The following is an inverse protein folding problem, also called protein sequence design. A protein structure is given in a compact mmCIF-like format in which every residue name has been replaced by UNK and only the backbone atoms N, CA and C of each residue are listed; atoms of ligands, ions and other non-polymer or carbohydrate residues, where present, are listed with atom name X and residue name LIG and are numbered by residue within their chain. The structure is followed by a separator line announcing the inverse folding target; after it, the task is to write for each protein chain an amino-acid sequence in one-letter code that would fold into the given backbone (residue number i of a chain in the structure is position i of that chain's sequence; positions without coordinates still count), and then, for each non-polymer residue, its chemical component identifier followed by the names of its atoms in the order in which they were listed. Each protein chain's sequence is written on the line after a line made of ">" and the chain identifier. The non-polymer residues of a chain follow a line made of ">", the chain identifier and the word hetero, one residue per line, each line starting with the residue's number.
data_IF_442762256609
#
_entry.id   IF_442762256609
#
_cell.length_a   1.000
_cell.length_b   1.000
_cell.length_c   1.000
_cell.angle_alpha   90.00
_cell.angle_beta   90.00
_cell.angle_gamma   90.00
#
_symmetry.space_group_name_H-M   'P 1'
#
loop_
_entity.id
_entity.type
_entity.pdbx_description
1 polymer ?
#
# COMPACT_ATOMS: atom_id res chain seq x y z
N UNK A 1 7.85 29.72 -7.63
CA UNK A 1 6.87 30.47 -8.36
C UNK A 1 5.81 29.70 -7.74
N UNK A 2 4.82 30.20 -8.07
CA UNK A 2 3.19 29.51 -7.31
C UNK A 2 2.86 29.61 -8.34
N UNK A 3 2.67 28.34 -8.91
CA UNK A 3 1.72 27.20 -9.96
C UNK A 3 0.55 27.58 -9.63
N UNK A 4 -0.19 28.06 -10.54
CA UNK A 4 -2.04 28.27 -11.17
C UNK A 4 -2.41 27.51 -10.87
N UNK A 5 -3.51 27.06 -9.97
CA UNK A 5 -4.28 25.78 -9.34
C UNK A 5 -5.01 25.77 -10.63
N UNK A 6 -5.09 24.46 -11.36
CA UNK A 6 -6.13 24.27 -12.15
C UNK A 6 -6.77 22.36 -12.38
N UNK A 7 -7.95 22.61 -12.56
CA UNK A 7 -8.87 21.37 -12.41
C UNK A 7 -8.19 20.21 -13.82
N UNK A 8 -7.90 20.97 -14.77
CA UNK A 8 -7.44 20.93 -16.21
C UNK A 8 -6.05 19.99 -16.08
N UNK A 9 -5.81 20.15 -15.07
CA UNK A 9 -4.38 19.17 -14.54
C UNK A 9 -4.71 17.97 -13.88
N UNK A 10 -5.96 17.61 -13.59
CA UNK A 10 -6.30 16.57 -12.81
C UNK A 10 -7.24 15.42 -14.09
N UNK A 11 -7.02 15.64 -15.10
CA UNK A 11 -8.09 14.95 -16.53
C UNK A 11 -7.11 13.64 -17.04
N UNK A 12 -5.89 14.36 -17.36
CA UNK A 12 -4.83 12.90 -17.53
C UNK A 12 -4.65 11.74 -16.79
N UNK A 13 -5.22 11.58 -15.39
CA UNK A 13 -5.71 10.67 -14.26
C UNK A 13 -7.24 10.17 -14.81
N UNK A 14 -7.72 10.82 -14.91
CA UNK A 14 -9.36 10.49 -15.15
C UNK A 14 -9.44 10.11 -16.77
N UNK A 15 -9.02 10.25 -17.60
CA UNK A 15 -8.52 9.68 -18.86
C UNK A 15 -8.01 7.94 -18.62
N UNK A 16 -6.76 8.16 -18.18
CA UNK A 16 -5.91 6.85 -17.55
C UNK A 16 -7.16 5.70 -17.05
N UNK A 17 -8.21 6.85 -15.82
CA UNK A 17 -9.12 5.54 -15.29
C UNK A 17 -10.42 5.15 -16.33
N UNK A 18 -10.76 6.39 -16.93
CA UNK A 18 -11.72 6.29 -18.21
C UNK A 18 -11.42 4.73 -19.18
N UNK A 19 -9.59 5.09 -19.29
CA UNK A 19 -9.36 3.89 -20.50
C UNK A 19 -9.37 2.69 -19.71
N UNK A 20 -8.76 2.46 -18.47
CA UNK A 20 -8.51 1.18 -17.56
C UNK A 20 -9.90 0.96 -17.35
N UNK A 21 -10.65 1.14 -16.36
CA UNK A 21 -11.90 0.68 -15.98
C UNK A 21 -12.75 0.62 -17.02
N UNK A 22 -12.76 1.62 -18.13
CA UNK A 22 -13.88 1.39 -19.38
C UNK A 22 -13.73 -0.16 -19.95
N UNK A 23 -12.23 -0.07 -20.56
CA UNK A 23 -11.92 -1.31 -21.44
C UNK A 23 -12.41 -2.79 -19.97
N UNK A 24 -11.80 -2.56 -18.87
CA UNK A 24 -11.92 -3.90 -18.21
C UNK A 24 -14.10 -4.26 -17.92
N UNK A 25 -14.48 -3.18 -17.94
CA UNK A 25 -15.54 -3.36 -17.74
C UNK A 25 -16.48 -3.66 -19.09
N UNK A 26 -15.89 -3.35 -20.41
CA UNK A 26 -16.30 -3.54 -21.49
C UNK A 26 -16.50 -4.95 -22.02
N UNK A 27 -15.10 -5.75 -21.59
CA UNK A 27 -14.84 -6.84 -22.16
C UNK A 27 -15.29 -7.85 -21.17
N UNK A 28 -15.63 -7.33 -20.07
CA UNK A 28 -16.13 -8.13 -18.73
C UNK A 28 -17.75 -8.08 -19.13
N UNK A 29 -18.11 -7.33 -19.81
CA UNK A 29 -19.58 -7.16 -20.46
C UNK A 29 -19.96 -7.95 -21.59
N UNK A 30 -18.81 -7.91 -22.10
CA UNK A 30 -18.88 -9.43 -23.30
C UNK A 30 -18.74 -11.10 -22.68
N UNK A 31 -18.47 -11.11 -21.48
CA UNK A 31 -18.00 -12.34 -21.38
C UNK A 31 -16.91 -13.13 -21.18
N UNK A 32 -15.70 -11.65 -21.12
CA UNK A 32 -14.28 -12.40 -20.67
C UNK A 32 -14.33 -12.04 -19.28
N UNK A 33 -13.87 -13.14 -18.58
CA UNK A 33 -13.67 -13.61 -17.07
C UNK A 33 -12.48 -12.43 -16.85
N UNK A 34 -11.49 -12.31 -17.75
CA UNK A 34 -10.62 -11.53 -17.69
C UNK A 34 -10.57 -10.26 -18.38
N UNK A 35 -11.70 -9.79 -18.39
CA UNK A 35 -11.79 -8.41 -19.48
C UNK A 35 -10.83 -6.65 -19.03
N UNK A 36 -10.26 -7.10 -17.56
CA UNK A 36 -9.38 -5.71 -17.18
C UNK A 36 -8.04 -6.16 -17.69
N UNK A 37 -7.70 -8.00 -18.21
CA UNK A 37 -6.41 -7.80 -18.74
C UNK A 37 -6.21 -7.62 -19.95
N UNK A 38 -7.10 -7.66 -21.01
CA UNK A 38 -7.38 -7.48 -22.28
C UNK A 38 -6.50 -5.64 -22.78
N UNK A 39 -6.90 -4.57 -21.81
CA UNK A 39 -5.89 -3.68 -21.89
C UNK A 39 -4.99 -3.76 -20.82
N UNK A 40 -3.68 -3.98 -20.77
CA UNK A 40 -2.63 -3.73 -19.88
C UNK A 40 -2.44 -2.25 -19.36
N UNK A 41 -2.48 -2.40 -18.10
CA UNK A 41 -2.32 -0.81 -17.14
C UNK A 41 -1.64 0.28 -18.44
N UNK A 42 0.08 -0.19 -18.16
CA UNK A 42 0.76 0.31 -18.87
C UNK A 42 0.81 0.98 -20.41
N UNK A 43 0.21 -0.05 -21.09
CA UNK A 43 -0.68 0.65 -22.54
C UNK A 43 -1.80 1.94 -22.00
N UNK A 44 -2.73 1.20 -21.32
CA UNK A 44 -3.89 2.31 -21.00
C UNK A 44 -3.47 3.63 -20.55
N UNK A 45 -2.20 3.86 -19.98
CA UNK A 45 -1.77 5.11 -19.28
C UNK A 45 -1.39 5.96 -20.36
N UNK A 46 -0.55 5.64 -21.61
CA UNK A 46 -0.09 6.06 -22.64
C UNK A 46 -1.52 7.58 -23.42
N UNK A 47 -2.43 6.99 -22.93
CA UNK A 47 -3.24 8.58 -23.51
C UNK A 47 -3.31 9.43 -22.66
N UNK A 48 -3.40 9.08 -21.59
CA UNK A 48 -3.49 9.95 -20.26
C UNK A 48 -1.68 10.94 -20.03
N UNK A 49 -0.59 10.00 -20.07
CA UNK A 49 0.67 10.85 -20.30
C UNK A 49 0.91 11.77 -21.50
N UNK A 50 -0.54 11.48 -22.89
CA UNK A 50 0.40 12.28 -24.45
C UNK A 50 -0.84 14.02 -23.66
N UNK A 51 -1.94 13.16 -23.20
CA UNK A 51 -2.47 14.51 -22.55
C UNK A 51 -2.09 15.30 -21.61
N UNK A 52 -1.73 14.76 -20.39
CA UNK A 52 -0.72 15.52 -19.68
C UNK A 52 0.49 16.39 -19.82
N UNK A 53 1.35 15.41 -20.77
CA UNK A 53 1.93 16.15 -21.67
C UNK A 53 1.89 17.52 -22.31
N UNK A 54 0.75 17.64 -22.86
CA UNK A 54 0.34 18.25 -23.71
C UNK A 54 -0.29 19.65 -23.20
N UNK A 55 -1.16 19.34 -22.04
CA UNK A 55 -1.58 20.16 -21.09
C UNK A 55 -0.40 21.30 -20.54
N UNK A 56 0.75 20.46 -19.93
CA UNK A 56 2.16 21.45 -19.31
C UNK A 56 2.48 21.76 -20.14
N UNK A 57 3.35 21.72 -21.72
CA UNK A 57 3.36 22.24 -22.77
C UNK A 57 2.36 23.07 -23.23
N UNK A 58 1.03 23.55 -23.26
CA UNK A 58 0.44 24.51 -23.36
C UNK A 58 0.91 25.95 -21.70
N UNK A 59 0.82 25.63 -21.11
CA UNK A 59 1.24 26.61 -19.71
C UNK A 59 3.09 26.66 -19.65
N UNK A 60 3.51 26.32 -21.10
CA UNK A 60 5.27 26.78 -21.10
C UNK A 60 6.11 26.02 -19.85
N UNK A 61 5.42 25.19 -19.74
CA UNK A 61 6.48 23.78 -19.01
C UNK A 61 7.10 22.92 -19.99
N UNK A 62 8.23 22.19 -19.53
CA UNK A 62 8.91 21.41 -20.22
C UNK A 62 8.82 20.02 -20.11
N UNK A 63 7.57 19.50 -20.63
CA UNK A 63 7.00 18.11 -20.51
C UNK A 63 7.97 17.03 -20.02
N UNK A 64 8.90 16.80 -21.08
CA UNK A 64 9.59 15.93 -20.87
C UNK A 64 10.58 15.56 -19.51
N UNK A 65 11.26 16.93 -19.38
CA UNK A 65 12.09 17.19 -18.25
C UNK A 65 11.43 16.67 -16.74
N UNK A 66 10.18 17.24 -16.66
CA UNK A 66 8.66 17.07 -15.69
C UNK A 66 8.68 15.50 -15.49
N UNK A 67 8.12 14.68 -16.19
CA UNK A 67 7.69 13.79 -16.49
C UNK A 67 9.14 12.20 -15.79
N UNK A 68 10.62 12.71 -16.26
CA UNK A 68 11.34 12.19 -15.83
C UNK A 68 11.71 12.38 -14.92
N UNK A 69 11.45 13.28 -14.13
CA UNK A 69 11.59 14.09 -12.64
C UNK A 69 10.65 13.46 -11.85
N UNK A 70 9.27 13.28 -12.35
CA UNK A 70 8.31 12.31 -11.67
C UNK A 70 8.96 10.98 -11.74
N UNK A 71 9.35 10.15 -12.97
CA UNK A 71 9.62 8.78 -13.07
C UNK A 71 10.50 8.66 -12.12
N UNK A 72 11.71 9.12 -11.84
CA UNK A 72 13.08 9.33 -11.38
C UNK A 72 12.44 9.48 -9.81
N UNK A 73 11.44 9.78 -9.31
CA UNK A 73 11.35 10.04 -7.63
C UNK A 73 11.66 8.93 -7.15
N UNK A 74 12.57 9.48 -5.91
CA UNK A 74 13.49 8.19 -5.23
C UNK A 74 12.09 6.86 -4.70
N UNK A 75 11.24 7.39 -4.35
CA UNK A 75 10.34 6.57 -3.56
C UNK A 75 9.75 5.63 -4.71
N UNK A 76 9.37 6.07 -6.10
CA UNK A 76 9.10 5.34 -6.99
C UNK A 76 10.30 4.29 -7.53
N UNK A 77 11.56 4.43 -7.75
CA UNK A 77 12.65 4.23 -8.04
C UNK A 77 12.96 2.75 -7.15
N UNK A 78 12.57 3.19 -5.79
CA UNK A 78 12.82 2.62 -4.74
C UNK A 78 11.79 0.98 -4.90
N UNK A 79 10.78 1.45 -4.66
CA UNK A 79 9.36 0.56 -4.72
C UNK A 79 9.81 -0.44 -6.55
N UNK A 80 10.24 -0.25 -7.81
CA UNK A 80 10.87 -0.62 -8.66
C UNK A 80 11.91 -1.94 -8.27
N UNK A 81 12.96 -1.44 -7.29
CA UNK A 81 13.62 -2.38 -7.13
C UNK A 81 13.13 -3.32 -6.06
N UNK A 82 12.15 -3.02 -5.19
CA UNK A 82 11.88 -3.63 -4.00
C UNK A 82 10.97 -5.07 -5.13
N UNK A 83 9.90 -4.66 -6.37
CA UNK A 83 9.17 -5.05 -7.29
C UNK A 83 10.15 -6.44 -7.88
N UNK A 84 11.27 -6.10 -8.43
CA UNK A 84 12.49 -6.95 -8.60
C UNK A 84 12.95 -7.79 -7.60
N UNK A 85 13.13 -7.66 -6.75
CA UNK A 85 14.07 -8.23 -5.88
C UNK A 85 12.99 -9.08 -4.97
N UNK A 86 12.22 -8.82 -5.06
CA UNK A 86 10.71 -9.73 -4.44
C UNK A 86 10.09 -10.76 -5.60
N UNK A 87 10.18 -10.57 -6.51
CA UNK A 87 9.88 -11.10 -7.62
C UNK A 87 10.17 -12.49 -7.57
N UNK A 88 12.12 -12.16 -7.88
CA UNK A 88 12.68 -12.45 -7.74
C UNK A 88 13.16 -13.70 -6.63
N UNK A 89 13.18 -12.90 -5.47
CA UNK A 89 12.67 -14.31 -4.16
C UNK A 89 12.25 -15.05 -3.97
N UNK A 90 10.90 -14.43 -4.29
CA UNK A 90 9.57 -15.67 -4.72
C UNK A 90 9.83 -16.39 -5.30
N UNK A 91 10.06 -16.19 -6.52
CA UNK A 91 10.72 -17.33 -7.60
C UNK A 91 11.19 -18.57 -7.46
N UNK A 92 12.64 -17.71 -6.39
CA UNK A 92 13.65 -18.81 -6.26
C UNK A 92 12.87 -19.46 -5.26
N UNK A 93 12.47 -18.77 -3.83
CA UNK A 93 12.19 -19.54 -3.01
C UNK A 93 10.86 -20.58 -3.17
N UNK A 94 10.12 -20.45 -4.24
CA UNK A 94 9.16 -21.27 -4.71
C UNK A 94 9.86 -22.31 -4.72
N UNK A 95 10.82 -22.24 -6.21
CA UNK A 95 11.33 -23.25 -6.99
C UNK A 95 12.20 -23.89 -5.71
N UNK A 96 12.72 -23.49 -5.00
CA UNK A 96 13.84 -24.31 -3.67
C UNK A 96 12.87 -24.95 -3.07
N UNK A 97 11.07 -24.74 -2.78
CA UNK A 97 10.75 -25.57 -1.81
C UNK A 97 10.26 -25.44 -0.17
N UNK A 98 11.01 -23.61 -0.56
CA UNK A 98 11.28 -23.17 0.63
C UNK A 98 10.01 -22.59 0.96
N UNK A 99 9.43 -22.00 0.00
CA UNK A 99 7.60 -21.76 0.31
C UNK A 99 7.02 -22.68 0.94
N UNK A 100 6.78 -23.94 0.47
CA UNK A 100 5.88 -25.13 1.14
C UNK A 100 6.43 -25.56 2.25
N UNK A 101 7.48 -25.67 2.34
CA UNK A 101 8.15 -26.11 3.90
C UNK A 101 7.55 -25.21 5.12
N UNK A 102 7.37 -23.82 4.65
CA UNK A 102 6.79 -22.43 5.55
C UNK A 102 5.49 -22.97 5.96
N UNK A 103 4.43 -23.59 4.56
CA UNK A 103 3.20 -23.66 4.25
C UNK A 103 2.89 -24.77 5.45
N UNK A 104 3.76 -25.95 5.21
CA UNK A 104 3.77 -27.29 5.95
C UNK A 104 3.60 -27.38 7.24
N UNK A 105 4.88 -26.41 7.77
CA UNK A 105 5.09 -26.13 9.21
C UNK A 105 3.78 -25.41 9.87
N UNK A 106 2.79 -24.13 8.93
CA UNK A 106 1.84 -23.15 9.54
C UNK A 106 0.72 -23.95 9.66
N UNK A 107 0.71 -24.59 8.49
CA UNK A 107 -1.06 -25.27 8.11
C UNK A 107 -1.31 -27.22 9.26
N UNK A 108 0.03 -27.55 9.67
CA UNK A 108 0.55 -28.81 10.56
C UNK A 108 -0.17 -28.26 11.64
N UNK A 109 0.61 -27.11 12.36
CA UNK A 109 0.60 -26.57 13.79
C UNK A 109 -0.65 -25.95 13.97
N UNK A 110 -1.71 -25.39 12.98
CA UNK A 110 -2.33 -24.33 13.42
C UNK A 110 -3.79 -24.80 12.55
N UNK A 111 -4.96 -24.45 13.42
CA UNK A 111 -6.31 -24.68 13.75
C UNK A 111 -6.85 -23.91 12.27
N UNK A 112 -7.42 -24.37 10.97
CA UNK A 112 -7.33 -23.92 10.23
C UNK A 112 -8.60 -22.38 10.07
N UNK A 113 -9.11 -22.35 10.80
CA UNK A 113 -9.79 -20.71 11.14
C UNK A 113 -8.85 -19.71 12.10
N UNK A 114 -7.46 -20.34 12.36
CA UNK A 114 -6.58 -19.19 12.99
C UNK A 114 -5.20 -19.36 11.30
N UNK A 115 -5.39 -19.33 10.34
CA UNK A 115 -4.18 -19.10 9.38
C UNK A 115 -4.64 -18.17 8.72
N UNK A 116 -5.88 -17.51 8.29
CA UNK A 116 -6.17 -16.35 8.52
C UNK A 116 -5.78 -14.81 9.06
N UNK A 117 -6.21 -15.16 10.26
CA UNK A 117 -6.10 -14.16 11.04
C UNK A 117 -4.30 -13.89 11.48
N UNK A 118 -3.95 -15.50 11.48
CA UNK A 118 -2.22 -15.42 11.43
C UNK A 118 -1.79 -15.01 10.76
N UNK A 119 -1.86 -14.84 9.37
CA UNK A 119 -1.10 -14.60 8.56
C UNK A 119 -1.28 -12.46 8.56
N UNK A 120 -2.23 -12.21 8.55
CA UNK A 120 -2.94 -11.20 9.26
C UNK A 120 -2.05 -10.44 10.56
N UNK A 121 -1.83 -10.97 11.33
CA UNK A 121 -0.87 -10.92 12.62
C UNK A 121 0.32 -10.34 11.89
N UNK A 122 1.02 -11.68 11.23
CA UNK A 122 2.38 -11.36 10.75
C UNK A 122 2.88 -10.56 10.02
N UNK A 123 1.74 -10.46 8.83
CA UNK A 123 1.94 -9.00 8.29
C UNK A 123 2.26 -7.40 9.25
N UNK A 124 1.05 -7.92 10.19
CA UNK A 124 0.97 -6.39 11.18
C UNK A 124 2.39 -6.18 11.83
N UNK A 125 2.83 -7.33 12.40
CA UNK A 125 4.38 -7.51 13.18
C UNK A 125 5.43 -6.96 12.66
N UNK A 126 5.75 -7.46 11.03
CA UNK A 126 6.78 -7.28 10.35
C UNK A 126 6.47 -5.68 9.64
N UNK A 127 4.86 -5.54 9.10
CA UNK A 127 5.12 -3.95 9.01
C UNK A 127 5.24 -2.72 9.60
N UNK A 128 4.85 -3.53 11.18
CA UNK A 128 5.39 -1.97 12.50
C UNK A 128 7.06 -2.19 12.38
N UNK A 129 7.63 -3.62 12.19
CA UNK A 129 9.49 -3.67 12.65
C UNK A 129 9.77 -3.43 11.72
N UNK A 130 9.82 -3.78 10.49
CA UNK A 130 10.38 -2.50 8.78
C UNK A 130 10.31 -1.39 8.84
N UNK A 131 8.53 -0.93 9.34
CA UNK A 131 8.36 0.51 9.15
C UNK A 131 7.88 0.56 7.65
N UNK A 132 7.63 -0.33 6.48
CA UNK A 132 7.05 -0.29 5.57
C UNK A 132 6.25 -1.71 4.92
N UNK A 133 4.77 -0.96 4.24
CA UNK A 133 3.93 -1.55 3.80
C UNK A 133 4.90 -2.43 2.66
N UNK A 134 5.68 -2.19 1.71
CA UNK A 134 6.14 -3.09 0.78
C UNK A 134 7.02 -4.08 0.51
N UNK A 135 7.89 -3.72 1.55
CA UNK A 135 8.62 -5.06 2.37
C UNK A 135 7.51 -5.38 2.92
N UNK A 136 6.82 -5.51 3.65
CA UNK A 136 5.93 -6.50 4.29
C UNK A 136 4.77 -7.01 3.40
N UNK A 137 4.62 -7.07 2.15
CA UNK A 137 4.04 -7.54 0.71
C UNK A 137 4.96 -8.28 0.22
N UNK A 138 6.35 -7.72 0.17
CA UNK A 138 6.90 -8.40 -0.43
C UNK A 138 7.51 -9.75 0.02
N UNK A 139 7.73 -9.63 2.07
CA UNK A 139 7.99 -10.81 2.14
C UNK A 139 7.40 -11.78 3.00
N UNK A 140 5.69 -11.77 2.48
CA UNK A 140 4.76 -12.25 3.62
C UNK A 140 4.05 -13.07 2.50
N UNK A 141 3.52 -11.92 0.94
CA UNK A 141 2.74 -12.76 -0.06
C UNK A 141 3.28 -13.78 -0.37
N UNK A 142 4.00 -14.22 -0.76
CA UNK A 142 4.81 -15.77 -1.49
C UNK A 142 4.06 -16.64 -0.27
N UNK A 143 4.39 -16.72 0.87
CA UNK A 143 4.04 -17.72 1.99
C UNK A 143 2.94 -17.62 2.04
N UNK A 144 1.71 -16.58 2.01
CA UNK A 144 0.22 -16.24 2.14
C UNK A 144 -0.38 -17.37 0.84
N UNK A 145 0.56 -17.16 -0.25
CA UNK A 145 -0.20 -17.74 -1.43
C UNK A 145 -0.10 -19.39 -1.65
N UNK A 146 1.21 -19.50 -0.82
CA UNK A 146 1.27 -21.18 -0.79
C UNK A 146 0.61 -21.52 0.82
N UNK A 147 -0.13 -20.85 1.00
CA UNK A 147 -1.10 -21.28 2.04
C UNK A 147 -2.46 -21.38 1.69
N UNK A 148 -2.73 -19.92 0.52
CA UNK A 148 -3.96 -20.47 0.46
C UNK A 148 -4.13 -21.50 -0.93
N UNK A 149 -3.21 -21.95 -1.60
CA UNK A 149 -3.15 -22.61 -2.01
C UNK A 149 -3.38 -23.95 -1.99
N UNK A 150 -2.52 -24.50 -0.24
CA UNK A 150 -2.64 -25.87 0.26
C UNK A 150 -3.55 -25.90 0.92
N UNK A 151 -4.82 -24.66 1.44
CA UNK A 151 -5.90 -25.00 2.48
C UNK A 151 -6.76 -24.91 1.39
N UNK A 152 -6.42 -24.74 0.29
CA UNK A 152 -7.96 -24.66 -0.82
C UNK A 152 -8.52 -23.35 -0.55
N UNK A 153 -7.70 -22.05 -0.10
CA UNK A 153 -8.74 -20.90 0.35
C UNK A 153 -8.35 -19.68 -0.97
N UNK A 154 -9.48 -18.57 -1.30
CA UNK A 154 -9.61 -17.60 -1.97
C UNK A 154 -8.21 -17.18 -2.07
N UNK A 155 -7.28 -17.17 -2.67
CA UNK A 155 -6.15 -16.28 -3.30
C UNK A 155 -6.40 -14.83 -2.62
N UNK A 156 -7.19 -14.14 -3.17
CA UNK A 156 -7.56 -12.47 -3.10
C UNK A 156 -7.94 -12.52 -1.75
N UNK A 157 -8.68 -13.09 -0.87
CA UNK A 157 -8.97 -12.97 0.72
C UNK A 157 -7.36 -13.24 1.20
N UNK A 158 -6.92 -14.21 1.21
CA UNK A 158 -5.44 -14.63 2.09
C UNK A 158 -4.50 -13.29 1.48
N UNK A 159 -4.06 -12.86 0.47
CA UNK A 159 -3.69 -11.64 -0.10
C UNK A 159 -4.31 -10.82 0.39
N UNK A 160 -5.11 -10.30 0.62
CA UNK A 160 -6.14 -9.25 1.27
C UNK A 160 -5.93 -9.17 2.83
N UNK A 161 -5.84 -10.07 3.54
CA UNK A 161 -5.54 -10.05 5.14
C UNK A 161 -3.68 -9.66 4.84
N UNK A 162 -3.01 -10.04 4.13
CA UNK A 162 -1.60 -9.87 4.07
C UNK A 162 -1.18 -8.51 3.86
N UNK A 163 -2.20 -7.56 3.10
CA UNK A 163 -2.12 -6.41 2.38
C UNK A 163 -3.06 -5.77 3.16
N UNK A 164 -3.79 -6.58 3.92
CA UNK A 164 -4.47 -5.26 5.16
C UNK A 164 -3.30 -5.15 6.64
N UNK A 165 -2.55 -6.40 7.13
CA UNK A 165 -1.71 -6.07 7.89
C UNK A 165 -0.61 -5.12 7.67
N UNK A 166 -0.29 -5.44 6.45
CA UNK A 166 1.01 -4.34 6.14
C UNK A 166 0.56 -2.87 6.35
N UNK A 167 -0.81 -2.61 5.61
CA UNK A 167 -0.93 -1.64 6.00
C UNK A 167 -1.59 -0.97 7.43
N UNK A 168 -2.06 -1.86 8.20
CA UNK A 168 -1.72 -1.81 9.31
C UNK A 168 -0.67 -1.11 9.94
N UNK A 169 0.54 -1.86 9.72
CA UNK A 169 1.67 -1.59 10.13
C UNK A 169 2.13 0.07 9.54
N UNK A 170 2.10 0.16 8.50
CA UNK A 170 2.60 1.17 7.55
C UNK A 170 1.91 2.68 8.41
N UNK A 171 0.48 2.66 8.83
CA UNK A 171 -0.67 3.65 9.59
C UNK A 171 0.59 3.58 11.01
N UNK A 172 0.88 2.72 11.55
CA UNK A 172 1.23 2.45 12.77
C UNK A 172 2.62 2.96 13.16
N UNK A 173 3.50 2.65 11.83
CA UNK A 173 4.92 2.68 12.16
C UNK A 173 5.32 3.99 12.90
N UNK A 174 6.61 4.13 13.88
CA UNK A 174 6.90 5.52 14.00
C UNK A 174 7.79 6.02 13.22
N UNK A 175 8.86 4.98 12.26
CA UNK A 175 9.92 5.04 11.11
C UNK A 175 9.74 5.33 10.06
N UNK A 176 7.69 5.21 9.40
CA UNK A 176 7.52 5.52 8.01
C UNK A 176 7.77 6.61 7.37
N UNK A 177 8.21 6.85 6.32
CA UNK A 177 7.90 8.16 5.76
C UNK A 177 6.85 8.91 5.75
N UNK A 178 5.44 8.27 5.53
CA UNK A 178 4.24 8.88 5.84
C UNK A 178 3.63 8.87 7.14
N UNK A 179 3.80 8.23 7.81
CA UNK A 179 3.92 9.23 9.50
C UNK A 179 5.39 10.13 9.60
N UNK A 180 6.47 10.38 9.64
CA UNK A 180 6.99 11.74 9.42
C UNK A 180 7.04 12.73 8.62
N UNK A 181 6.10 12.37 7.53
CA UNK A 181 5.51 13.71 6.60
C UNK A 181 4.60 14.16 7.34
N UNK A 182 3.25 13.33 7.99
CA UNK A 182 2.39 13.76 8.53
C UNK A 182 2.86 14.25 9.85
N UNK A 183 3.09 13.61 10.86
CA UNK A 183 3.84 14.69 12.09
C UNK A 183 4.60 16.05 11.81
N UNK A 184 5.48 15.99 10.98
CA UNK A 184 6.14 17.02 10.69
C UNK A 184 5.55 18.46 9.85
N UNK A 185 4.55 17.74 8.94
CA UNK A 185 3.79 19.07 8.28
C UNK A 185 2.48 19.45 9.16
N UNK A 186 2.00 18.79 10.38
CA UNK A 186 1.18 19.11 11.17
C UNK A 186 2.20 19.70 12.72
N UNK A 187 3.33 19.66 12.44
CA UNK A 187 3.84 20.03 14.11
C UNK A 187 3.33 19.06 15.17
N UNK A 188 2.93 17.68 14.65
CA UNK A 188 2.92 16.78 15.68
C UNK A 188 3.67 16.18 16.54
N UNK A 189 4.31 15.58 17.34
CA UNK A 189 4.99 14.80 17.77
C UNK A 189 4.76 13.47 17.86
N UNK A 190 5.69 12.08 17.14
CA UNK A 190 5.40 11.21 16.57
C UNK A 190 4.53 10.39 17.79
N UNK A 191 4.92 10.10 18.82
CA UNK A 191 4.64 9.25 20.23
C UNK A 191 2.82 9.80 20.16
N UNK A 192 2.58 10.66 20.31
CA UNK A 192 1.32 11.25 20.47
C UNK A 192 0.03 10.76 19.03
N UNK A 193 1.12 11.24 17.85
CA UNK A 193 0.59 10.27 16.85
C UNK A 193 0.00 9.22 16.70
N UNK A 194 1.35 8.14 17.09
CA UNK A 194 1.15 6.87 17.63
C UNK A 194 0.07 6.64 18.61
N UNK A 195 0.08 7.29 19.30
CA UNK A 195 -1.21 6.99 20.36
C UNK A 195 -2.84 7.25 20.12
N UNK A 196 -2.80 8.39 19.05
CA UNK A 196 -4.34 8.66 18.64
C UNK A 196 -3.93 7.44 17.58
N UNK A 197 -3.63 7.20 16.52
CA UNK A 197 -3.44 6.49 15.73
C UNK A 197 -4.18 5.00 15.78
N UNK A 198 -3.29 4.28 17.39
CA UNK A 198 -3.60 2.99 17.63
C UNK A 198 -5.10 2.95 18.42
N UNK A 199 -5.80 3.95 18.86
CA UNK A 199 -7.18 3.64 19.17
C UNK A 199 -7.98 3.88 18.22
N UNK A 200 -7.45 3.90 16.73
CA UNK A 200 -8.54 4.22 15.83
C UNK A 200 -8.33 2.52 15.05
N UNK A 201 -6.89 2.28 15.08
CA UNK A 201 -6.20 1.06 14.16
C UNK A 201 -6.81 0.15 14.45
N UNK A 202 -6.09 -0.03 16.36
CA UNK A 202 -6.52 -1.85 16.93
C UNK A 202 -7.96 -2.22 16.94
N UNK A 203 -9.18 -1.66 16.91
CA UNK A 203 -10.70 -2.12 17.21
C UNK A 203 -10.60 -2.13 15.80
N UNK A 204 -10.13 -1.56 14.36
CA UNK A 204 -10.16 -1.94 13.27
C UNK A 204 -9.82 -3.36 12.74
N UNK A 205 -7.97 -3.53 13.57
CA UNK A 205 -7.39 -4.53 13.56
C UNK A 205 -7.84 -5.98 14.06
N UNK A 206 -8.63 -5.93 15.19
CA UNK A 206 -9.58 -7.02 15.85
C UNK A 206 -10.72 -7.20 15.17
N UNK A 207 -11.36 -6.11 14.81
CA UNK A 207 -12.57 -6.58 13.53
C UNK A 207 -12.51 -7.41 12.27
N UNK A 208 -11.11 -6.91 12.09
CA UNK A 208 -10.40 -7.97 10.60
C UNK A 208 -10.25 -8.93 10.88
N UNK A 209 -9.29 -9.38 12.19
CA UNK A 209 -9.23 -10.58 12.67
C UNK A 209 -9.97 -11.38 12.95
N UNK A 210 -11.20 -11.04 13.65
CA UNK A 210 -12.20 -11.48 13.98
C UNK A 210 -13.17 -12.09 12.53
N UNK A 211 -13.16 -11.06 11.09
CA UNK A 211 -14.01 -11.66 10.23
C UNK A 211 -13.23 -12.64 9.57
N UNK A 212 -11.70 -12.26 9.53
CA UNK A 212 -11.03 -13.58 8.76
C UNK A 212 -11.48 -14.77 9.44
N UNK A 213 -11.23 -14.36 10.42
CA UNK A 213 -11.53 -15.95 11.31
C UNK A 213 -12.67 -16.64 11.03
N UNK A 214 -13.62 -16.25 10.98
CA UNK A 214 -15.02 -16.79 10.16
C UNK A 214 -14.84 -16.95 8.89
N UNK A 215 -13.81 -16.46 7.79
CA UNK A 215 -13.90 -16.39 6.77
C UNK A 215 -12.94 -17.58 6.46
N UNK A 216 -12.06 -18.35 7.11
CA UNK A 216 -11.31 -19.19 7.08
C UNK A 216 -11.88 -20.99 7.82
N UNK A 217 -12.99 -20.86 7.98
CA UNK A 217 -13.30 -22.05 8.80
C UNK A 217 -13.71 -23.25 8.12
N UNK A 218 -13.96 -22.61 6.72
CA UNK A 218 -14.82 -23.60 5.26
C UNK A 218 -13.20 -24.17 4.35
N UNK A 219 -11.89 -23.94 5.17
CA UNK A 219 -10.77 -24.73 4.46
C UNK A 219 -10.64 -26.30 4.98
N UNK A 220 -11.28 -27.25 4.33
CA UNK A 220 -10.56 -28.87 3.89
C UNK A 220 -9.28 -28.73 3.96
N UNK A 221 -8.58 -28.73 5.29
CA UNK A 221 -6.80 -29.30 5.47
C UNK A 221 -6.57 -30.47 5.24
N UNK A 222 -6.07 -30.84 3.68
CA UNK A 222 -5.20 -31.95 3.95
C UNK A 222 -3.58 -31.35 3.77
N UNK A 223 -3.07 -31.83 4.21
CA UNK A 223 -1.73 -31.28 4.50
C UNK A 223 -0.86 -32.63 3.94
N UNK A 224 -0.30 -32.49 2.51
CA UNK A 224 0.49 -33.70 2.31
C UNK A 224 1.64 -33.10 2.64
N UNK A 225 1.77 -33.75 3.55
CA UNK A 225 3.50 -33.98 4.70
C UNK A 225 4.60 -34.06 3.81
N UNK A 226 4.84 -33.45 2.97
CA UNK A 226 5.88 -34.01 1.70
C UNK A 226 7.46 -33.06 1.89
N UNK A 227 7.46 -31.85 2.67
CA UNK A 227 8.79 -30.44 2.67
C UNK A 227 9.15 -30.81 4.18
N UNK A 228 10.70 -31.18 3.40
CA UNK A 228 11.21 -31.34 4.94
C UNK A 228 11.79 -29.98 5.02
N UNK A 229 11.13 -29.61 6.82
CA UNK A 229 11.05 -28.55 7.32
C UNK A 229 12.40 -27.59 7.09
N UNK A 230 13.52 -28.11 7.15
CA UNK A 230 14.78 -27.52 7.39
C UNK A 230 14.80 -26.41 5.82
N UNK A 231 13.97 -26.69 4.91
CA UNK A 231 13.83 -25.46 3.60
C UNK A 231 13.18 -24.17 4.25
N UNK A 232 12.80 -24.25 4.85
CA UNK A 232 11.98 -23.54 5.80
C UNK A 232 12.97 -22.15 6.33
N UNK A 233 13.78 -22.46 6.33
CA UNK A 233 15.28 -21.81 7.23
C UNK A 233 15.68 -20.37 6.73
N UNK A 234 15.23 -20.68 4.79
CA UNK A 234 15.77 -19.26 4.38
C UNK A 234 14.63 -18.04 4.65
N UNK A 235 13.51 -18.36 4.19
CA UNK A 235 12.26 -17.74 4.47
C UNK A 235 11.71 -17.17 6.03
N UNK A 236 12.01 -18.14 6.89
CA UNK A 236 12.11 -17.74 8.51
C UNK A 236 13.75 -16.71 9.02
N UNK A 237 14.15 -16.84 8.49
CA UNK A 237 15.43 -15.70 8.49
C UNK A 237 15.20 -14.55 8.14
N UNK A 238 14.72 -14.51 6.71
CA UNK A 238 14.33 -12.97 6.11
C UNK A 238 12.92 -12.60 6.69
N UNK A 239 12.06 -13.22 7.75
CA UNK A 239 11.15 -12.62 8.42
C UNK A 239 11.81 -12.30 10.04
N UNK A 240 12.91 -12.86 10.24
CA UNK A 240 13.54 -12.31 11.66
C UNK A 240 14.22 -11.55 11.07
N UNK A 241 14.59 -11.11 9.98
CA UNK A 241 15.90 -9.95 10.12
C UNK A 241 14.31 -8.21 9.27
N UNK A 242 13.59 -8.83 9.29
CA UNK A 242 12.30 -7.97 8.70
C UNK A 242 12.03 -7.21 10.00
N UNK A 243 11.98 -8.93 11.31
CA UNK A 243 11.01 -8.30 12.55
C UNK A 243 12.55 -7.74 13.13
N UNK A 244 13.29 -7.74 13.07
CA UNK A 244 14.90 -7.22 13.48
C UNK A 244 14.91 -5.69 12.60
N UNK A 245 14.41 -4.91 12.27
CA UNK A 245 14.36 -3.63 11.37
C UNK A 245 14.91 -3.42 10.52
N UNK A 246 15.63 -4.17 9.76
CA UNK A 246 16.87 -4.35 8.09
C UNK A 246 16.18 -3.48 7.41
N UNK A 247 16.79 -3.03 6.33
CA UNK A 247 16.49 -2.31 5.42
C UNK A 247 15.35 -3.01 4.38
N UNK A 248 14.07 -3.02 3.92
CA UNK A 248 13.73 -4.05 2.90
C UNK A 248 14.64 -4.42 2.13
N UNK A 249 15.44 -3.70 1.35
CA UNK A 249 16.29 -4.13 -0.09
C UNK A 249 17.25 -5.09 0.47
N UNK A 250 17.98 -5.06 1.82
CA UNK A 250 19.21 -5.41 2.51
C UNK A 250 18.13 -7.01 2.80
N UNK A 251 17.25 -7.31 3.08
CA UNK A 251 16.37 -8.44 3.50
C UNK A 251 15.55 -9.30 2.47
N UNK A 252 15.32 -8.29 1.29
CA UNK A 252 15.28 -9.18 0.83
C UNK A 252 16.34 -9.94 -0.74
N UNK A 253 17.23 -9.15 -0.43
CA UNK A 253 18.72 -9.39 -1.19
C UNK A 253 19.41 -10.50 -0.40
N UNK A 254 19.58 -10.27 0.73
CA UNK A 254 19.92 -11.78 1.80
C UNK A 254 19.06 -12.77 1.69
N UNK A 255 17.64 -12.72 1.63
CA UNK A 255 16.30 -13.71 1.17
C UNK A 255 17.10 -14.32 -0.41
N UNK A 256 17.29 -13.80 -1.35
CA UNK A 256 17.66 -14.38 -2.24
C UNK A 256 18.69 -14.93 -2.41
N UNK A 257 19.78 -14.28 -1.65
CA UNK A 257 20.88 -14.97 -1.87
C UNK A 257 21.29 -16.11 -0.71
N UNK A 258 20.20 -16.36 0.06
CA UNK A 258 20.29 -17.51 1.30
C UNK A 258 19.06 -18.52 -0.05
N UNK A 259 18.38 -18.38 -0.11
CA UNK A 259 17.27 -18.96 -1.08
C UNK A 259 17.96 -19.63 -2.14
N UNK A 260 19.04 -19.00 -2.69
CA UNK A 260 19.68 -19.72 -3.99
C UNK A 260 20.77 -20.73 -3.08
N UNK A 261 21.07 -20.13 -2.42
CA UNK A 261 22.47 -20.64 -1.67
C UNK A 261 21.98 -22.20 -0.98
N UNK A 262 20.68 -22.35 -0.04
CA UNK A 262 20.13 -23.08 0.22
C UNK A 262 19.78 -24.12 -1.09
N UNK A 263 19.36 -24.12 -2.29
CA UNK A 263 18.60 -24.67 -3.26
C UNK A 263 20.33 -25.11 -4.54
N UNK A 264 21.38 -24.43 -4.28
CA UNK A 264 22.39 -24.91 -4.79
C UNK A 264 23.20 -26.19 -3.64
N UNK A 265 22.57 -25.88 -2.71
CA UNK A 265 23.60 -26.92 -1.67
C UNK A 265 22.48 -28.43 -1.14
N UNK A 266 21.51 -28.21 -1.50
CA UNK A 266 20.97 -29.13 -0.67
C UNK A 266 19.35 -28.96 -1.87
N UNK A 267 18.58 -28.66 -2.88
CA UNK A 267 18.32 -28.70 -3.94
C UNK A 267 18.84 -29.92 -5.17
N UNK A 268 17.94 -30.81 -5.44
CA UNK A 268 17.55 -31.58 -6.22
C UNK A 268 17.81 -31.11 -7.73
N UNK A 269 18.72 -31.04 -8.08
CA UNK A 269 19.03 -31.06 -9.97
C UNK A 269 18.90 -29.05 -10.02
N UNK A 270 19.39 -28.62 -8.59
CA UNK A 270 19.46 -27.17 -8.67
C UNK A 270 20.57 -26.45 -8.85
N UNK A 271 21.11 -25.75 -10.10
CA UNK A 271 21.89 -25.85 -10.65
C UNK A 271 22.19 -23.89 -10.32
N UNK A 272 23.14 -23.59 -10.39
CA UNK A 272 23.78 -22.01 -10.99
C UNK A 272 22.79 -21.25 -12.17
N UNK A 273 22.32 -22.61 -13.38
CA UNK A 273 21.95 -21.92 -14.04
C UNK A 273 20.03 -21.69 -14.16
N UNK A 274 19.65 -22.89 -13.67
CA UNK A 274 18.23 -22.45 -12.77
C UNK A 274 18.35 -21.30 -12.14
N UNK A 275 18.95 -21.19 -10.64
CA UNK A 275 18.71 -20.37 -9.87
C UNK A 275 18.63 -18.82 -10.81
N UNK A 276 20.07 -18.37 -11.60
CA UNK A 276 19.61 -17.19 -12.70
C UNK A 276 18.64 -17.06 -13.39
N UNK A 277 18.33 -18.17 -13.73
CA UNK A 277 16.72 -18.47 -14.56
C UNK A 277 15.47 -17.78 -13.80
N UNK A 278 15.69 -18.54 -12.57
CA UNK A 278 14.45 -18.17 -11.30
C UNK A 278 14.65 -16.64 -11.21
N UNK A 279 15.67 -16.33 -11.18
CA UNK A 279 15.74 -14.67 -10.97
C UNK A 279 15.36 -14.20 -11.97
N UNK A 280 15.69 -14.16 -12.96
CA UNK A 280 15.18 -13.69 -14.63
C UNK A 280 13.59 -13.72 -14.78
N UNK A 281 12.91 -14.72 -14.29
CA UNK A 281 11.46 -15.01 -14.60
C UNK A 281 11.05 -14.21 -13.09
N UNK A 282 11.60 -14.35 -12.34
CA UNK A 282 11.11 -13.16 -11.60
C UNK A 282 11.06 -12.05 -11.71
N UNK A 283 11.96 -11.39 -12.35
CA UNK A 283 11.79 -9.96 -12.80
C UNK A 283 10.78 -9.72 -13.91
N UNK A 284 11.03 -10.69 -14.94
CA UNK A 284 9.65 -10.90 -15.94
C UNK A 284 8.38 -10.42 -15.03
N UNK A 285 7.93 -11.66 -14.76
CA UNK A 285 6.84 -11.41 -13.64
C UNK A 285 6.42 -9.89 -13.22
N UNK A 286 7.52 -8.89 -12.71
CA UNK A 286 7.10 -7.97 -12.31
C UNK A 286 7.68 -6.62 -13.50
N UNK A 287 7.73 -6.50 -14.29
CA UNK A 287 7.88 -5.81 -15.42
C UNK A 287 6.45 -4.72 -15.69
N UNK A 288 5.69 -5.38 -15.89
CA UNK A 288 4.16 -4.56 -16.18
C UNK A 288 4.35 -3.41 -14.92
N UNK A 289 4.05 -3.79 -13.68
CA UNK A 289 4.01 -3.13 -12.13
C UNK A 289 5.42 -2.02 -12.20
N UNK A 290 6.28 -2.41 -12.62
CA UNK A 290 7.38 -1.85 -12.19
C UNK A 290 6.75 -0.57 -13.70
N UNK A 291 6.67 -0.75 -15.08
CA UNK A 291 6.51 0.23 -16.01
C UNK A 291 5.28 0.84 -15.68
N UNK A 292 4.24 0.14 -15.40
CA UNK A 292 2.92 1.43 -14.69
C UNK A 292 3.37 1.97 -13.68
N UNK A 293 4.17 1.67 -12.35
CA UNK A 293 4.63 2.61 -11.36
C UNK A 293 5.66 4.04 -12.00
N UNK A 294 6.34 3.33 -12.72
CA UNK A 294 7.29 4.52 -13.20
C UNK A 294 5.71 5.68 -14.51
N UNK A 295 5.52 5.23 -14.88
CA UNK A 295 4.60 5.80 -15.95
C UNK A 295 3.42 7.03 -14.64
N UNK A 296 2.66 6.10 -13.73
CA UNK A 296 2.07 6.86 -12.72
C UNK A 296 2.98 7.90 -12.12
N UNK A 297 4.30 7.57 -11.81
CA UNK A 297 4.80 9.11 -11.11
C UNK A 297 5.31 9.88 -11.86
N UNK A 298 5.40 9.79 -13.76
CA UNK A 298 5.80 10.92 -14.43
C UNK A 298 4.45 11.25 -14.46
N UNK A 299 3.00 10.97 -14.81
CA UNK A 299 1.84 11.73 -14.68
C UNK A 299 1.38 12.16 -13.29
N UNK A 300 1.83 11.79 -12.27
CA UNK A 300 1.77 12.51 -10.81
C UNK A 300 2.40 13.69 -10.52
N UNK A 301 3.91 13.66 -11.63
CA UNK A 301 4.47 15.06 -11.61
C UNK A 301 4.38 15.76 -12.16
N UNK A 302 3.55 15.29 -13.59
CA UNK A 302 2.62 16.50 -14.48
C UNK A 302 1.84 17.27 -14.11
N UNK A 303 0.94 16.47 -13.81
CA UNK A 303 -0.44 16.75 -12.62
C UNK A 303 -0.24 17.90 -11.78
N UNK A 304 0.83 17.59 -11.06
CA UNK A 304 1.88 18.34 -9.89
C UNK A 304 2.13 19.68 -10.34
N UNK A 305 3.34 20.03 -11.76
CA UNK A 305 3.42 20.89 -12.22
C UNK A 305 2.38 21.97 -12.34
N UNK A 306 1.46 20.88 -13.50
CA UNK A 306 0.20 21.72 -13.88
C UNK A 306 -0.91 22.65 -13.05
N UNK A 307 -0.66 21.71 -11.86
CA UNK A 307 -1.68 22.78 -10.56
C UNK A 307 -3.03 22.16 -10.08
N UNK A 308 -2.59 21.24 -10.51
CA UNK A 308 -3.99 20.16 -9.86
C UNK A 308 -4.21 19.63 -8.61
N UNK A 309 -2.96 19.48 -8.25
CA UNK A 309 -3.16 19.10 -6.54
C UNK A 309 -3.47 20.32 -5.83
N UNK A 310 -3.03 21.89 -6.18
CA UNK A 310 -3.15 22.98 -5.32
C UNK A 310 -5.04 23.48 -6.08
N UNK A 311 -5.25 22.83 -6.68
CA UNK A 311 -6.68 22.83 -7.01
C UNK A 311 -7.47 22.29 -5.84
N UNK A 312 -7.12 21.31 -6.20
CA UNK A 312 -7.99 20.20 -5.39
C UNK A 312 -7.97 20.76 -3.72
N UNK A 313 -6.48 21.43 -3.29
CA UNK A 313 -6.34 21.88 -1.88
C UNK A 313 -7.54 23.03 -1.83
N UNK A 314 -7.63 24.25 -2.90
CA UNK A 314 -8.73 24.89 -2.81
C UNK A 314 -9.53 24.27 -2.45
N UNK A 315 -10.47 23.69 -3.83
CA UNK A 315 -11.80 22.98 -3.80
C UNK A 315 -11.92 22.94 -2.12
N UNK A 316 -11.06 21.97 -1.66
CA UNK A 316 -11.40 20.98 -0.23
C UNK A 316 -11.74 22.10 1.04
N UNK A 317 -10.78 23.35 1.17
CA UNK A 317 -10.86 24.39 1.71
C UNK A 317 -11.87 25.24 1.80
N UNK A 318 -12.69 25.55 0.04
CA UNK A 318 -13.89 26.39 0.19
C UNK A 318 -15.08 25.61 0.96
N UNK A 319 -14.56 24.51 0.53
CA UNK A 319 -16.12 23.52 1.37
C UNK A 319 -15.86 23.47 3.04
N UNK A 320 -14.78 23.52 3.19
CA UNK A 320 -14.39 23.40 4.63
C UNK A 320 -14.76 25.25 5.08
N UNK A 321 -14.59 26.01 4.62
CA UNK A 321 -14.99 27.27 4.94
C UNK A 321 -16.55 28.18 5.56
N UNK A 322 -17.61 26.92 4.43
CA UNK A 322 -18.74 27.46 5.00
C UNK A 322 -19.56 26.88 6.29
N UNK A 323 -18.73 25.89 6.96
CA UNK A 323 -19.59 25.19 7.96
C UNK A 323 -18.31 25.72 9.43
N UNK A 324 -18.74 26.01 10.18
CA UNK A 324 -17.69 26.05 11.68
C UNK A 324 -17.76 25.38 12.65
N UNK A 325 -16.98 24.22 12.71
CA UNK A 325 -17.49 22.88 13.38
C UNK A 325 -16.16 21.70 13.39
N UNK A 326 -15.51 21.51 14.59
CA UNK A 326 -14.57 20.90 14.50
C UNK A 326 -14.19 19.49 13.70
N UNK A 327 -15.87 18.88 13.43
CA UNK A 327 -16.30 17.65 12.56
C UNK A 327 -16.05 17.99 11.11
N UNK A 328 -16.31 19.01 10.85
CA UNK A 328 -16.09 19.61 9.53
C UNK A 328 -14.92 19.79 9.22
N UNK A 329 -13.88 20.26 9.83
CA UNK A 329 -12.57 20.75 9.71
C UNK A 329 -12.30 19.27 9.63
N UNK A 330 -12.15 17.78 10.47
CA UNK A 330 -11.50 16.64 10.16
C UNK A 330 -12.22 15.56 8.91
N UNK A 331 -13.08 15.52 8.53
CA UNK A 331 -13.82 15.56 7.29
C UNK A 331 -13.04 16.43 6.33
N UNK A 332 -12.77 17.69 6.42
CA UNK A 332 -11.76 18.70 5.05
C UNK A 332 -10.74 17.71 5.14
N UNK A 333 -10.24 17.14 6.25
CA UNK A 333 -8.56 16.71 5.96
C UNK A 333 -8.87 15.44 5.60
N UNK A 334 -9.84 14.69 6.09
CA UNK A 334 -9.38 13.33 5.37
C UNK A 334 -10.17 13.34 4.28
N UNK A 335 -10.88 14.11 3.35
CA UNK A 335 -11.08 14.51 2.67
C UNK A 335 -9.93 14.95 1.52
N UNK A 336 -9.30 16.08 1.96
CA UNK A 336 -8.24 16.12 1.32
C UNK A 336 -6.77 15.36 1.41
N UNK A 337 -6.79 14.45 2.16
CA UNK A 337 -5.45 13.37 2.01
C UNK A 337 -6.27 12.24 1.23
N UNK A 338 -7.53 11.78 1.59
CA UNK A 338 -7.83 10.56 0.57
C UNK A 338 -7.98 11.18 -1.04
N UNK A 339 -8.20 12.13 -1.26
CA UNK A 339 -8.36 12.74 -2.43
C UNK A 339 -7.17 12.92 -3.19
N UNK A 340 -5.98 13.44 -1.93
CA UNK A 340 -4.72 13.74 -2.98
C UNK A 340 -4.01 12.47 -3.38
N UNK A 341 -4.55 11.35 -2.46
CA UNK A 341 -3.67 10.21 -2.35
C UNK A 341 -4.41 9.20 -3.55
N UNK A 342 -5.50 9.25 -3.92
CA UNK A 342 -6.44 8.99 -5.12
C UNK A 342 -5.45 9.26 -6.26
N UNK A 343 -5.43 10.60 -6.59
CA UNK A 343 -4.11 11.62 -7.33
C UNK A 343 -3.34 11.23 -7.88
N UNK A 344 -2.65 10.54 -6.73
CA UNK A 344 -0.97 10.41 -6.90
C UNK A 344 0.03 9.52 -6.44
N UNK A 345 -1.65 8.25 -5.95
CA UNK A 345 -1.31 6.85 -5.37
C UNK A 345 -0.01 6.38 -5.07
N UNK A 346 0.33 7.53 -4.09
CA UNK A 346 1.82 7.85 -3.29
C UNK A 346 1.36 8.69 -1.95
N UNK A 347 0.91 7.81 -0.87
CA UNK A 347 0.57 8.45 0.38
C UNK A 347 1.27 9.32 0.88
N UNK A 348 2.61 9.12 0.73
CA UNK A 348 3.19 10.38 1.15
C UNK A 348 3.56 11.11 0.39
N UNK A 349 3.65 11.24 -0.98
CA UNK A 349 3.68 12.62 -1.57
C UNK A 349 1.84 13.62 -1.39
N UNK A 350 0.96 12.75 -1.08
CA UNK A 350 -0.34 13.23 -0.86
C UNK A 350 -0.73 13.74 0.63
N UNK A 351 0.26 13.45 1.44
CA UNK A 351 0.45 13.87 2.73
C UNK A 351 1.17 15.18 2.89
N UNK A 352 2.65 15.10 2.09
CA UNK A 352 3.29 16.32 1.75
C UNK A 352 2.38 17.53 1.11
N UNK A 353 1.92 17.20 0.18
CA UNK A 353 0.81 18.25 -0.34
C UNK A 353 -0.06 18.87 -0.12
N UNK A 354 -1.06 18.34 0.90
CA UNK A 354 -1.94 18.77 1.52
C UNK A 354 -1.68 18.96 3.01
N UNK A 355 -0.40 18.76 3.52
CA UNK A 355 -0.02 19.26 4.29
C UNK A 355 0.31 20.06 4.99
N UNK A 356 -0.02 21.43 4.38
CA UNK A 356 -0.09 22.95 5.18
C UNK A 356 -1.34 23.24 5.38
N UNK A 357 -2.36 22.69 4.06
CA UNK A 357 -3.92 23.27 3.88
C UNK A 357 -4.38 22.39 4.96
N UNK A 358 -3.97 20.99 5.53
CA UNK A 358 -4.72 20.65 6.54
C UNK A 358 -4.24 21.36 7.59
N UNK A 359 -3.38 21.66 7.97
CA UNK A 359 -2.49 22.35 8.63
C UNK A 359 -3.29 23.78 9.24
N UNK A 360 -3.80 24.52 8.42
CA UNK A 360 -4.70 25.90 8.13
C UNK A 360 -6.07 25.15 8.49
N UNK A 361 -6.07 24.41 7.94
CA UNK A 361 -7.67 23.87 8.64
C UNK A 361 -7.74 23.23 9.59
N UNK A 362 -7.03 22.99 10.46
CA UNK A 362 -6.70 22.37 11.89
C UNK A 362 -6.91 23.57 12.82
N UNK A 363 -5.90 24.82 12.03
CA UNK A 363 -6.04 26.02 12.95
C UNK A 363 -7.80 26.44 13.09
N UNK A 364 -8.08 26.76 12.10
CA UNK A 364 -9.34 26.95 12.04
C UNK A 364 -10.49 26.62 13.07
N UNK A 365 -10.49 25.11 12.88
CA UNK A 365 -11.45 24.59 13.33
C UNK A 365 -11.21 23.57 14.86
N UNK A 366 -9.83 24.14 15.46
CA UNK A 366 -9.89 23.69 17.15
C UNK A 366 -9.13 22.32 16.70
N UNK A 367 -8.36 21.76 15.93
CA UNK A 367 -7.95 20.62 15.79
C UNK A 367 -6.55 20.31 16.34
N UNK A 368 -6.43 19.56 17.05
CA UNK A 368 -5.06 19.32 17.64
C UNK A 368 -3.75 18.57 16.54
N UNK A 369 -2.49 19.44 16.60
CA UNK A 369 -1.95 18.97 15.62
C UNK A 369 -1.84 17.86 15.71
N UNK A 370 -2.14 16.84 16.37
CA UNK A 370 -1.67 14.99 16.87
C UNK A 370 -2.92 14.58 15.96
N UNK A 371 -4.29 14.93 16.27
CA UNK A 371 -5.38 14.47 15.51
C UNK A 371 -5.46 15.00 13.65
N UNK A 372 -4.74 15.91 13.74
CA UNK A 372 -4.28 16.24 12.39
C UNK A 372 -4.07 15.37 11.61
N UNK A 373 -2.91 15.25 12.25
CA UNK A 373 -1.11 14.13 11.92
C UNK A 373 -2.51 12.91 11.21
N UNK A 374 -2.92 12.27 12.35
CA UNK A 374 -3.72 11.27 12.22
C UNK A 374 -4.72 10.80 11.11
N UNK A 375 -5.49 11.74 11.09
CA UNK A 375 -6.17 12.40 9.81
C UNK A 375 -5.55 11.64 8.59
N UNK A 376 -4.80 12.79 8.59
CA UNK A 376 -4.17 12.61 6.81
C UNK A 376 -3.54 11.09 7.22
N UNK A 377 -2.77 10.98 7.86
CA UNK A 377 -2.11 9.63 7.49
C UNK A 377 -3.18 8.58 7.30
N UNK A 378 -4.19 8.48 8.14
CA UNK A 378 -5.45 7.25 7.77
C UNK A 378 -5.96 7.51 6.48
N UNK A 379 -6.13 8.51 6.47
CA UNK A 379 -6.78 8.91 4.71
C UNK A 379 -6.07 8.59 4.03
N UNK A 380 -4.81 9.05 3.77
CA UNK A 380 -3.66 8.63 2.55
C UNK A 380 -3.50 7.07 2.60
N UNK A 381 -3.05 6.40 3.76
CA UNK A 381 -3.32 4.97 4.04
C UNK A 381 -4.72 3.94 3.06
N UNK A 382 -5.65 4.54 3.68
CA UNK A 382 -6.67 3.57 3.30
C UNK A 382 -6.89 3.59 1.57
N UNK A 383 -7.09 4.46 1.11
CA UNK A 383 -7.04 4.67 -0.49
C UNK A 383 -6.34 4.26 -1.33
N UNK A 384 -4.50 4.25 -0.58
CA UNK A 384 -3.41 3.58 -0.93
C UNK A 384 -3.66 1.76 -1.09
N UNK A 385 -3.85 1.16 0.16
CA UNK A 385 -4.54 0.10 0.25
C UNK A 385 -5.86 -0.86 -0.40
N UNK A 386 -6.63 0.05 -1.06
CA UNK A 386 -7.55 0.14 -2.09
C UNK A 386 -7.36 -0.08 -3.68
N UNK A 387 -6.86 1.22 -3.69
CA UNK A 387 -7.11 1.35 -5.57
C UNK A 387 -5.45 0.65 -6.51
N UNK A 388 -6.69 -0.16 -7.04
CA UNK A 388 -5.82 -0.95 -7.60
C UNK A 388 -4.62 -0.80 -8.55
N UNK A 389 -4.37 0.49 -8.67
CA UNK A 389 -3.09 0.93 -9.37
C UNK A 389 -2.02 1.58 -8.61
N UNK A 390 -2.73 1.32 -7.35
CA UNK A 390 -1.85 1.79 -5.85
C UNK A 390 -1.10 0.38 -5.48
N UNK A 391 0.27 0.61 -5.89
CA UNK A 391 1.93 -0.02 -5.64
C UNK A 391 1.45 -1.26 -4.67
N UNK A 392 1.23 -0.94 -3.47
CA UNK A 392 1.04 -2.30 -2.64
C UNK A 392 -0.12 -2.89 -3.30
N UNK A 393 -1.32 -2.93 -3.54
CA UNK A 393 -2.33 -4.15 -4.32
C UNK A 393 -1.44 -4.02 -5.76
N UNK A 394 -0.70 -3.30 -6.58
CA UNK A 394 -0.05 -3.79 -7.80
C UNK A 394 1.23 -5.18 -7.47
N UNK A 395 2.05 -4.61 -6.45
CA UNK A 395 2.56 -5.97 -5.75
C UNK A 395 1.98 -7.20 -5.81
N UNK A 396 1.34 -6.67 -4.36
CA UNK A 396 0.55 -7.82 -4.50
C UNK A 396 -0.23 -9.32 -4.83
N UNK A 397 -0.87 -8.41 -5.68
CA UNK A 397 -1.88 -9.07 -6.90
C UNK A 397 -0.43 -9.79 -8.32
N UNK A 398 0.36 -9.07 -7.95
CA UNK A 398 1.21 -9.25 -9.33
C UNK A 398 1.77 -10.84 -8.73
N UNK A 399 2.96 -10.69 -7.44
CA UNK A 399 3.05 -12.01 -6.63
C UNK A 399 1.67 -13.03 -6.29
N UNK A 400 0.91 -12.65 -6.45
CA UNK A 400 -0.50 -14.00 -6.36
C UNK A 400 -1.21 -14.15 -7.40
N UNK A 401 -0.49 -13.53 -8.86
CA UNK A 401 -1.19 -13.99 -9.70
C UNK A 401 -2.66 -13.84 -9.94
N UNK A 402 -3.03 -12.51 -8.62
CA UNK A 402 -4.71 -12.63 -8.70
C UNK A 402 -5.19 -10.66 -9.82
N UNK A 403 -6.57 -10.76 -9.70
CA UNK A 403 -6.86 -9.57 -10.64
C UNK A 403 -6.91 -8.26 -9.61
N UNK A 404 -6.34 -7.19 -9.52
CA UNK A 404 -5.69 -6.31 -8.53
C UNK A 404 -7.17 -5.47 -8.25
N UNK A 405 -8.33 -5.59 -8.78
CA UNK A 405 -9.51 -5.34 -8.20
C UNK A 405 -10.20 -5.98 -7.69
N UNK A 406 -10.14 -7.67 -7.44
CA UNK A 406 -10.63 -8.65 -6.58
C UNK A 406 -9.81 -8.70 -5.82
N UNK A 407 -8.62 -8.26 -5.73
CA UNK A 407 -7.66 -7.80 -4.49
C UNK A 407 -8.15 -6.33 -3.46
N UNK A 408 -8.05 -5.65 -4.08
CA UNK A 408 -8.12 -4.06 -3.75
C UNK A 408 -10.28 -4.43 -3.18
N UNK A 409 -10.97 -5.26 -3.21
CA UNK A 409 -12.04 -5.25 -2.41
C UNK A 409 -11.84 -6.42 -1.48
N UNK A 410 -11.27 -6.82 -1.03
CA UNK A 410 -10.49 -7.86 -0.17
C UNK A 410 -9.74 -7.25 0.95
N UNK A 411 -9.36 -6.25 0.97
CA UNK A 411 -8.10 -5.92 1.73
C UNK A 411 -9.48 -5.22 3.26
N UNK A 412 -9.79 -6.13 3.84
CA UNK A 412 -10.90 -5.58 4.54
C UNK A 412 -10.86 -4.74 5.88
N UNK A 413 -9.31 -4.88 6.25
CA UNK A 413 -8.34 -3.61 7.19
C UNK A 413 -8.93 -2.47 6.67
N UNK A 414 -8.75 -2.06 5.31
CA UNK A 414 -8.49 -0.63 5.20
C UNK A 414 -10.34 -0.22 5.19
N UNK A 415 -11.00 -1.20 4.55
CA UNK A 415 -12.66 -0.52 4.60
C UNK A 415 -13.06 -0.59 6.49
N UNK A 416 -12.21 -1.52 7.28
CA UNK A 416 -13.13 -1.39 8.68
C UNK A 416 -11.90 0.13 9.50
N UNK A 417 -10.86 0.20 8.73
CA UNK A 417 -9.73 1.44 9.47
C UNK A 417 -11.00 2.74 8.97
N UNK A 418 -11.03 3.04 7.81
CA UNK A 418 -11.84 3.94 7.28
C UNK A 418 -13.57 4.27 8.15
N UNK A 419 -14.25 2.61 8.57
CA UNK A 419 -15.55 2.88 9.01
C UNK A 419 -14.85 3.45 10.61
N UNK A 420 -13.80 2.69 11.29
CA UNK A 420 -13.40 3.22 12.43
C UNK A 420 -13.10 4.69 12.57
N UNK A 421 -12.60 5.13 11.76
CA UNK A 421 -11.94 6.37 11.96
C UNK A 421 -13.23 7.45 11.89
N UNK A 422 -13.76 7.28 10.38
CA UNK A 422 -15.33 7.87 10.66
C UNK A 422 -16.22 7.68 11.67
N UNK A 423 -16.49 6.78 12.65
CA UNK A 423 -17.26 6.51 13.52
C UNK A 423 -16.22 7.33 14.46
N UNK A 424 -14.86 7.22 14.89
CA UNK A 424 -14.51 8.44 15.89
C UNK A 424 -14.63 9.62 15.68
N UNK A 425 -14.48 10.12 14.57
CA UNK A 425 -14.96 11.94 14.04
C UNK A 425 -15.99 12.10 14.13
N UNK A 426 -17.09 11.23 14.24
CA UNK A 426 -18.68 11.40 14.34
C UNK A 426 -18.94 11.02 15.78
N UNK A 427 -18.09 10.39 16.21
CA UNK A 427 -18.36 10.17 18.11
C UNK A 427 -18.47 11.26 19.20
N UNK A 428 -19.31 11.67 19.56
CA UNK A 428 -19.18 13.00 20.50
C UNK A 428 -18.40 12.53 21.97
N UNK A 429 -17.39 12.85 21.11
CA UNK A 429 -15.86 13.33 22.44
C UNK A 429 -15.97 13.88 23.45
N UNK A 430 -16.15 14.05 24.10
CA UNK A 430 -15.52 14.63 25.53
C UNK A 430 -14.79 15.39 26.33
N UNK A 431 -13.45 15.07 24.71
CA UNK A 431 -12.22 15.62 24.81
C UNK A 431 -12.02 16.86 24.82
N UNK A 432 -12.84 17.75 25.02
CA UNK A 432 -12.45 19.69 24.35
C UNK A 432 -11.49 19.74 25.79
N UNK A 433 -11.25 18.44 27.06
CA UNK A 433 -10.26 19.40 27.99
C UNK A 433 -8.40 19.02 27.77
N UNK A 434 -8.52 17.70 26.61
CA UNK A 434 -7.49 17.26 27.08
C UNK A 434 -6.72 17.82 25.57
N UNK A 435 -7.49 18.12 24.63
CA UNK A 435 -7.11 18.67 23.38
C UNK A 435 -7.06 20.17 23.68
N UNK A 436 -7.55 21.01 24.51
CA UNK A 436 -6.87 22.18 24.89
C UNK A 436 -5.65 22.77 25.98
N UNK A 437 -5.32 21.36 26.27
CA UNK A 437 -4.08 21.37 26.90
C UNK A 437 -3.10 21.02 26.19
N UNK A 438 -2.86 19.89 25.06
CA UNK A 438 -2.24 19.82 23.98
C UNK A 438 -1.67 21.24 23.38
N UNK A 439 -2.79 22.09 22.90
CA UNK A 439 -2.83 22.86 21.99
C UNK A 439 -2.29 24.70 23.13
N UNK A 440 -2.33 24.18 24.14
CA UNK A 440 -1.71 25.01 25.01
C UNK A 440 -0.50 25.28 25.48
N UNK A 441 -0.10 23.77 25.14
CA UNK A 441 1.57 23.03 25.60
C UNK A 441 2.18 22.86 23.96
N UNK A 442 1.55 22.96 22.79
CA UNK A 442 2.19 23.67 21.46
C UNK A 442 2.45 25.05 21.15
N UNK A 443 1.66 26.07 21.74
CA UNK A 443 2.34 27.23 21.51
C UNK A 443 3.02 27.83 22.81
N UNK A 444 2.61 27.05 23.80
CA UNK A 444 4.17 27.43 24.61
C UNK A 444 5.98 26.78 23.87
#
# INVERSE_FOLDING_TARGET
>A
MTVRPSALALTPLLLFLAFFFGAGLYFTAQGDAMGFYQLRAPVAILPALALAAWLAWRRALKPGEVLLQGMGDPNIVLMCLIFLLAGAFAYVSKAVGAVDAVVSLGIGALHPALLLPGLFAIACLVSLAIGTSMGTIAAVVPIAVGVADAAGLDRALVVGGVVGGAMFGDNLSVISDTTIAATRTQGAQMRDKFRENFKIALPAALATMMLLGFAGDSAPVEAETTASAWLALPYLLVLVLALAGLDVLLVLGIGLVLAGGFGLAFGDDYDLVQYAGDIWIGFESMIEILLLSLLIGGLGALMKAGGGLDWLAQVIARFARGHRGRRTGEFSIAALSATADVFTANNTVAILVGGSVARDIAERHDISPRRAASLLDIFACVPQGLLPYGAQILLAASLAAVSPFALAGKVWYCWLLALVAIGFMVWPSRTRAADRRAIDEARA
#
